data_IF_461896601746
#
_entry.id   IF_461896601746
#
_cell.length_a   1.000
_cell.length_b   1.000
_cell.length_c   1.000
_cell.angle_alpha   90.00
_cell.angle_beta   90.00
_cell.angle_gamma   90.00
#
_symmetry.space_group_name_H-M   'P 1'
#
loop_
_entity.id
_entity.type
_entity.pdbx_description
1 polymer ?
2 polymer ?
3 water ?
#
# COMPACT_ATOMS: atom_id res chain seq x y z
N UNK A 1 29.59 -24.60 -5.62
CA UNK A 1 28.94 -23.58 -4.81
C UNK A 1 29.94 -22.55 -4.22
N UNK A 2 31.25 -22.78 -4.43
CA UNK A 2 32.26 -21.86 -3.91
C UNK A 2 32.65 -20.74 -4.87
N UNK A 3 32.34 -20.88 -6.15
CA UNK A 3 32.83 -20.00 -7.24
C UNK A 3 31.70 -19.49 -8.14
N UNK A 4 30.75 -18.76 -7.56
CA UNK A 4 29.59 -18.25 -8.30
C UNK A 4 30.02 -17.50 -9.56
N UNK A 5 29.34 -17.80 -10.67
CA UNK A 5 29.58 -17.13 -11.92
C UNK A 5 28.34 -17.19 -12.80
N UNK A 6 28.03 -16.08 -13.45
CA UNK A 6 26.89 -16.07 -14.36
C UNK A 6 27.09 -14.97 -15.40
N UNK A 7 26.47 -15.16 -16.56
CA UNK A 7 26.41 -14.11 -17.57
C UNK A 7 24.95 -13.95 -18.00
N UNK A 8 24.47 -12.71 -18.06
CA UNK A 8 23.05 -12.48 -18.33
C UNK A 8 22.95 -11.19 -19.11
N UNK A 9 21.95 -11.11 -19.99
CA UNK A 9 21.65 -9.85 -20.66
C UNK A 9 21.18 -8.79 -19.67
N UNK A 10 21.67 -7.57 -19.88
CA UNK A 10 21.29 -6.45 -19.02
C UNK A 10 19.78 -6.34 -18.91
N UNK A 11 19.07 -6.47 -20.02
CA UNK A 11 17.64 -6.24 -19.95
C UNK A 11 16.89 -7.29 -19.12
N UNK A 12 17.47 -8.46 -18.86
CA UNK A 12 16.84 -9.46 -18.02
C UNK A 12 17.10 -9.18 -16.53
N UNK A 13 18.04 -8.30 -16.23
CA UNK A 13 18.44 -7.97 -14.87
C UNK A 13 17.80 -6.69 -14.32
N UNK A 14 17.49 -5.70 -15.17
CA UNK A 14 17.16 -4.38 -14.67
C UNK A 14 15.90 -4.38 -13.80
N UNK A 15 14.78 -4.93 -14.33
CA UNK A 15 13.57 -4.89 -13.54
C UNK A 15 13.66 -5.75 -12.28
N UNK A 16 14.20 -6.97 -12.33
CA UNK A 16 14.44 -7.70 -11.06
C UNK A 16 15.25 -6.93 -10.04
N UNK A 17 16.35 -6.27 -10.45
CA UNK A 17 17.17 -5.50 -9.49
C UNK A 17 16.37 -4.35 -8.89
N UNK A 18 15.63 -3.61 -9.72
CA UNK A 18 14.82 -2.50 -9.22
C UNK A 18 13.82 -3.00 -8.18
N UNK A 19 13.18 -4.12 -8.47
CA UNK A 19 12.15 -4.62 -7.59
C UNK A 19 12.71 -5.08 -6.25
N UNK A 20 13.81 -5.82 -6.26
CA UNK A 20 14.29 -6.41 -5.02
C UNK A 20 14.95 -5.39 -4.13
N UNK A 21 15.28 -4.23 -4.67
CA UNK A 21 15.84 -3.18 -3.84
C UNK A 21 14.78 -2.41 -3.04
N UNK A 22 13.50 -2.68 -3.26
CA UNK A 22 12.44 -1.99 -2.56
C UNK A 22 12.47 -2.01 -1.04
N UNK A 23 12.62 -3.19 -0.38
CA UNK A 23 12.68 -3.20 1.10
C UNK A 23 13.88 -2.43 1.66
N UNK A 24 14.88 -2.13 0.83
CA UNK A 24 16.14 -1.51 1.23
C UNK A 24 15.95 0.00 1.33
N UNK A 25 17.00 0.68 1.79
CA UNK A 25 16.99 2.12 1.84
C UNK A 25 17.54 2.68 3.14
N UNK A 26 16.81 3.64 3.72
CA UNK A 26 17.32 4.39 4.85
C UNK A 26 17.55 3.54 6.08
N UNK A 27 18.30 4.13 7.02
CA UNK A 27 18.65 3.59 8.34
C UNK A 27 19.64 2.43 8.25
N UNK A 28 20.94 2.73 8.17
CA UNK A 28 21.95 1.66 8.23
C UNK A 28 21.95 0.98 9.60
N UNK A 29 21.97 -0.35 9.59
CA UNK A 29 21.96 -1.12 10.83
C UNK A 29 22.92 -2.31 10.69
N UNK A 30 22.39 -3.49 10.45
CA UNK A 30 23.23 -4.57 9.92
C UNK A 30 23.72 -4.19 8.54
N UNK A 31 25.03 -4.16 8.31
CA UNK A 31 25.55 -3.79 6.97
C UNK A 31 24.97 -4.60 5.81
N UNK A 32 24.66 -5.78 6.09
CA UNK A 32 24.30 -6.59 4.95
C UNK A 32 22.85 -6.40 4.48
N UNK A 33 22.15 -5.60 5.25
CA UNK A 33 20.78 -5.29 4.82
C UNK A 33 20.76 -4.26 3.68
N UNK A 34 21.89 -3.56 3.46
CA UNK A 34 22.07 -2.75 2.25
C UNK A 34 22.52 -3.54 1.05
N UNK A 35 22.66 -4.86 1.18
CA UNK A 35 23.15 -5.70 0.09
C UNK A 35 22.01 -6.57 -0.44
N UNK A 36 22.18 -7.06 -1.67
CA UNK A 36 21.26 -8.03 -2.25
C UNK A 36 21.97 -9.38 -2.19
N UNK A 37 21.20 -10.43 -1.86
CA UNK A 37 21.72 -11.79 -1.94
C UNK A 37 21.57 -12.32 -3.36
N UNK A 38 22.65 -12.82 -3.94
CA UNK A 38 22.65 -13.41 -5.28
C UNK A 38 22.91 -14.89 -5.09
N UNK A 39 22.11 -15.73 -5.71
CA UNK A 39 22.29 -17.17 -5.59
C UNK A 39 22.12 -17.76 -6.98
N UNK A 40 23.10 -18.54 -7.45
CA UNK A 40 23.04 -19.21 -8.73
C UNK A 40 22.92 -20.69 -8.49
N UNK A 41 21.93 -21.33 -9.10
CA UNK A 41 21.86 -22.78 -9.06
C UNK A 41 20.89 -23.25 -10.12
N UNK A 42 21.26 -24.31 -10.84
CA UNK A 42 20.33 -25.09 -11.67
C UNK A 42 19.55 -24.22 -12.66
N UNK A 43 20.24 -23.36 -13.37
CA UNK A 43 19.56 -22.60 -14.39
C UNK A 43 18.88 -21.35 -13.90
N UNK A 44 19.05 -20.97 -12.63
CA UNK A 44 18.38 -19.78 -12.09
C UNK A 44 19.33 -18.92 -11.26
N UNK A 45 19.24 -17.61 -11.47
CA UNK A 45 19.79 -16.61 -10.55
C UNK A 45 18.64 -16.09 -9.68
N UNK A 46 18.79 -16.16 -8.37
CA UNK A 46 17.86 -15.53 -7.43
C UNK A 46 18.49 -14.30 -6.81
N UNK A 47 17.71 -13.23 -6.73
CA UNK A 47 18.17 -11.99 -6.11
C UNK A 47 17.19 -11.72 -4.99
N UNK A 48 17.69 -11.44 -3.77
CA UNK A 48 16.82 -11.18 -2.63
C UNK A 48 17.26 -9.91 -1.90
N UNK A 49 16.26 -9.08 -1.54
CA UNK A 49 16.48 -7.97 -0.62
C UNK A 49 15.58 -8.16 0.58
N UNK A 50 16.01 -7.61 1.74
CA UNK A 50 15.19 -7.76 2.94
C UNK A 50 15.43 -6.58 3.86
N UNK A 51 14.45 -6.29 4.74
CA UNK A 51 14.66 -5.38 5.85
C UNK A 51 14.37 -6.05 7.18
N UNK A 52 14.35 -7.40 7.20
CA UNK A 52 14.11 -8.27 8.36
C UNK A 52 12.61 -8.50 8.60
N UNK A 53 11.80 -7.66 8.22
CA UNK A 53 10.34 -7.75 8.36
C UNK A 53 9.70 -8.31 7.09
N UNK A 54 10.32 -8.05 5.99
CA UNK A 54 9.79 -8.56 4.74
C UNK A 54 10.96 -8.78 3.78
N UNK A 55 10.70 -9.58 2.74
CA UNK A 55 11.74 -9.94 1.78
C UNK A 55 11.12 -10.04 0.38
N UNK A 56 11.92 -9.71 -0.62
CA UNK A 56 11.49 -9.72 -2.01
C UNK A 56 12.52 -10.55 -2.76
N UNK A 57 12.07 -11.56 -3.50
CA UNK A 57 12.95 -12.46 -4.24
C UNK A 57 12.56 -12.37 -5.71
N UNK A 58 13.56 -12.24 -6.59
CA UNK A 58 13.34 -12.29 -8.02
C UNK A 58 14.13 -13.45 -8.57
N UNK A 59 13.53 -14.15 -9.54
CA UNK A 59 14.21 -15.26 -10.21
C UNK A 59 14.45 -14.88 -11.66
N UNK A 60 15.66 -15.09 -12.14
CA UNK A 60 16.09 -14.81 -13.50
C UNK A 60 16.61 -16.12 -14.09
N UNK A 61 16.01 -16.58 -15.19
CA UNK A 61 16.54 -17.78 -15.81
C UNK A 61 17.91 -17.52 -16.44
N UNK A 62 18.84 -18.44 -16.23
CA UNK A 62 20.19 -18.33 -16.79
C UNK A 62 20.31 -19.29 -17.97
N UNK A 63 20.55 -18.73 -19.16
CA UNK A 63 20.71 -19.45 -20.43
C UNK A 63 22.14 -19.96 -20.57
N UNK A 64 23.11 -19.13 -20.20
CA UNK A 64 24.50 -19.30 -20.53
C UNK A 64 25.20 -20.05 -19.41
N UNK A 65 26.38 -20.60 -19.69
CA UNK A 65 27.10 -21.36 -18.65
C UNK A 65 27.23 -20.54 -17.38
N UNK A 66 27.04 -21.23 -16.28
CA UNK A 66 27.08 -20.57 -15.00
C UNK A 66 27.66 -21.58 -14.03
N UNK A 67 28.22 -21.06 -12.94
CA UNK A 67 28.68 -21.92 -11.87
C UNK A 67 27.92 -21.55 -10.62
N UNK A 68 27.51 -22.52 -9.81
CA UNK A 68 26.62 -22.25 -8.70
C UNK A 68 27.39 -21.55 -7.57
N UNK A 69 26.64 -20.88 -6.72
CA UNK A 69 27.26 -20.20 -5.60
C UNK A 69 26.38 -19.05 -5.15
N UNK A 70 26.88 -18.32 -4.17
CA UNK A 70 26.10 -17.22 -3.60
C UNK A 70 27.02 -16.20 -2.98
N UNK A 71 26.58 -14.95 -3.01
CA UNK A 71 27.29 -13.87 -2.35
C UNK A 71 26.28 -12.77 -2.13
N UNK A 72 26.72 -11.68 -1.51
CA UNK A 72 25.87 -10.50 -1.35
C UNK A 72 26.69 -9.28 -1.76
N UNK A 73 26.01 -8.32 -2.36
CA UNK A 73 26.69 -7.16 -2.97
C UNK A 73 25.85 -5.91 -2.71
N UNK A 74 26.50 -4.73 -2.61
CA UNK A 74 25.71 -3.51 -2.34
C UNK A 74 24.65 -3.30 -3.40
N UNK A 75 23.39 -3.16 -2.95
CA UNK A 75 22.25 -3.19 -3.89
C UNK A 75 22.27 -2.01 -4.84
N UNK A 76 22.39 -0.80 -4.29
CA UNK A 76 22.24 0.39 -5.13
C UNK A 76 23.38 0.49 -6.12
N UNK A 77 24.60 0.17 -5.68
CA UNK A 77 25.75 0.28 -6.56
C UNK A 77 25.64 -0.75 -7.69
N UNK A 78 25.24 -1.99 -7.36
CA UNK A 78 25.08 -3.00 -8.41
C UNK A 78 23.98 -2.61 -9.39
N UNK A 79 22.85 -2.11 -8.89
CA UNK A 79 21.80 -1.69 -9.81
C UNK A 79 22.28 -0.53 -10.70
N UNK A 80 22.95 0.47 -10.10
CA UNK A 80 23.38 1.64 -10.84
C UNK A 80 24.39 1.26 -11.92
N UNK A 81 25.24 0.28 -11.63
CA UNK A 81 26.19 -0.18 -12.64
C UNK A 81 25.44 -0.83 -13.80
N UNK A 82 24.55 -1.77 -13.51
CA UNK A 82 23.77 -2.41 -14.59
C UNK A 82 22.96 -1.41 -15.39
N UNK A 83 22.33 -0.56 -14.73
CA UNK A 83 21.53 0.43 -15.45
C UNK A 83 22.39 1.38 -16.27
N UNK A 84 23.56 1.66 -15.87
CA UNK A 84 24.41 2.58 -16.61
C UNK A 84 25.08 1.99 -17.81
N UNK A 85 25.04 0.66 -17.93
CA UNK A 85 25.61 -0.01 -19.09
C UNK A 85 24.69 0.21 -20.29
N UNK A 86 25.22 0.09 -21.50
CA UNK A 86 24.40 0.37 -22.68
C UNK A 86 23.31 -0.65 -22.93
N UNK A 87 22.29 -0.22 -23.65
CA UNK A 87 21.21 -1.11 -24.02
C UNK A 87 21.75 -2.32 -24.78
N UNK A 88 21.25 -3.52 -24.43
CA UNK A 88 21.74 -4.75 -25.04
C UNK A 88 23.02 -5.33 -24.44
N UNK A 89 23.64 -4.67 -23.46
CA UNK A 89 24.88 -5.18 -22.90
C UNK A 89 24.69 -6.58 -22.30
N UNK A 90 25.73 -7.39 -22.43
CA UNK A 90 25.83 -8.63 -21.69
C UNK A 90 26.69 -8.40 -20.47
N UNK A 91 26.22 -8.86 -19.32
CA UNK A 91 26.84 -8.60 -18.02
C UNK A 91 27.34 -9.92 -17.47
N UNK A 92 28.65 -10.02 -17.29
CA UNK A 92 29.30 -11.23 -16.78
C UNK A 92 29.71 -10.93 -15.34
N UNK A 93 29.29 -11.78 -14.42
CA UNK A 93 29.46 -11.56 -12.99
C UNK A 93 30.17 -12.77 -12.40
N UNK A 94 31.17 -12.53 -11.55
CA UNK A 94 31.78 -13.68 -10.90
C UNK A 94 32.40 -13.26 -9.59
N UNK A 95 32.31 -14.14 -8.61
CA UNK A 95 33.00 -13.91 -7.36
C UNK A 95 34.50 -14.19 -7.53
N UNK A 96 35.33 -13.28 -7.03
CA UNK A 96 36.77 -13.43 -7.06
C UNK A 96 37.26 -13.15 -5.64
N UNK A 97 37.55 -14.20 -4.86
CA UNK A 97 37.92 -13.97 -3.47
C UNK A 97 36.73 -13.35 -2.73
N UNK A 98 36.93 -12.17 -2.14
CA UNK A 98 35.90 -11.46 -1.40
C UNK A 98 35.31 -10.33 -2.21
N UNK A 99 35.55 -10.26 -3.44
CA UNK A 99 35.04 -9.23 -4.35
C UNK A 99 34.11 -9.86 -5.37
N UNK A 100 33.13 -9.14 -5.80
CA UNK A 100 32.27 -9.48 -6.94
C UNK A 100 32.65 -8.65 -8.11
N UNK A 101 33.04 -9.30 -9.20
CA UNK A 101 33.40 -8.62 -10.45
C UNK A 101 32.19 -8.56 -11.36
N UNK A 102 32.02 -7.41 -12.01
CA UNK A 102 30.97 -7.17 -13.00
C UNK A 102 31.67 -6.64 -14.24
N UNK A 103 31.53 -7.36 -15.35
CA UNK A 103 32.26 -7.03 -16.55
C UNK A 103 31.27 -6.94 -17.72
N UNK A 104 31.49 -5.95 -18.58
CA UNK A 104 30.75 -5.83 -19.83
C UNK A 104 31.56 -4.95 -20.77
N UNK A 105 31.72 -5.36 -22.01
CA UNK A 105 32.57 -4.54 -22.88
C UNK A 105 33.98 -4.41 -22.32
N UNK A 106 34.44 -3.17 -22.22
CA UNK A 106 35.72 -2.87 -21.57
C UNK A 106 35.44 -2.05 -20.32
N UNK A 107 34.38 -2.40 -19.62
CA UNK A 107 34.01 -1.90 -18.30
C UNK A 107 34.17 -3.00 -17.27
N UNK A 108 34.85 -2.68 -16.16
CA UNK A 108 35.15 -3.63 -15.08
C UNK A 108 34.80 -2.96 -13.76
N UNK A 109 34.02 -3.62 -12.94
CA UNK A 109 33.65 -3.10 -11.62
C UNK A 109 33.94 -4.18 -10.59
N UNK A 110 34.67 -3.84 -9.53
CA UNK A 110 34.97 -4.80 -8.48
C UNK A 110 34.26 -4.26 -7.21
N UNK A 111 33.25 -4.99 -6.72
CA UNK A 111 32.37 -4.54 -5.63
C UNK A 111 32.74 -5.34 -4.39
N UNK A 112 32.62 -4.71 -3.24
CA UNK A 112 32.76 -5.38 -1.98
C UNK A 112 31.60 -6.38 -1.77
N UNK A 113 31.85 -7.38 -0.95
CA UNK A 113 30.83 -8.37 -0.65
C UNK A 113 30.71 -8.59 0.85
N UNK A 114 29.59 -9.18 1.26
CA UNK A 114 29.50 -9.75 2.60
C UNK A 114 28.97 -11.18 2.43
N UNK A 115 29.31 -12.08 3.35
CA UNK A 115 29.01 -13.50 3.12
C UNK A 115 27.53 -13.80 3.00
N UNK A 116 27.20 -14.69 2.05
CA UNK A 116 25.82 -15.13 1.89
C UNK A 116 25.29 -15.78 3.16
N UNK A 117 26.16 -16.46 3.92
CA UNK A 117 25.75 -17.10 5.16
C UNK A 117 25.20 -16.10 6.18
N UNK A 118 25.61 -14.83 6.08
CA UNK A 118 25.14 -13.79 6.99
C UNK A 118 23.83 -13.16 6.58
N UNK A 119 23.32 -13.45 5.38
CA UNK A 119 22.09 -12.81 4.95
C UNK A 119 20.89 -13.34 5.74
N UNK A 120 20.08 -12.45 6.33
CA UNK A 120 18.98 -12.90 7.18
C UNK A 120 17.89 -13.56 6.36
N UNK A 121 17.29 -14.58 6.94
CA UNK A 121 16.12 -15.21 6.34
C UNK A 121 14.94 -15.12 7.30
N UNK A 122 13.74 -15.01 6.73
CA UNK A 122 12.54 -15.13 7.53
C UNK A 122 12.42 -16.57 7.99
N UNK A 123 11.86 -16.77 9.18
CA UNK A 123 11.70 -18.13 9.67
C UNK A 123 10.72 -18.88 8.76
N UNK A 124 10.89 -20.20 8.70
CA UNK A 124 9.99 -21.04 7.90
C UNK A 124 8.58 -21.01 8.49
N UNK A 125 7.60 -21.29 7.64
CA UNK A 125 6.20 -21.18 8.06
C UNK A 125 5.32 -21.95 7.10
N UNK A 126 4.06 -22.10 7.48
CA UNK A 126 3.09 -22.94 6.80
C UNK A 126 1.92 -22.11 6.33
N UNK A 127 1.59 -22.21 5.06
CA UNK A 127 0.49 -21.46 4.50
C UNK A 127 -0.82 -22.16 4.88
N UNK A 128 -1.82 -21.40 5.32
CA UNK A 128 -3.15 -21.98 5.55
C UNK A 128 -4.16 -21.72 4.46
N UNK A 129 -4.12 -20.57 3.80
CA UNK A 129 -5.04 -20.26 2.72
C UNK A 129 -4.23 -19.77 1.53
N UNK A 130 -4.71 -20.09 0.34
CA UNK A 130 -4.07 -19.64 -0.87
C UNK A 130 -5.15 -19.30 -1.89
N UNK A 131 -4.93 -18.23 -2.66
CA UNK A 131 -5.88 -17.88 -3.71
C UNK A 131 -5.13 -17.02 -4.74
N UNK A 132 -5.69 -16.95 -5.94
CA UNK A 132 -5.13 -16.22 -7.08
C UNK A 132 -6.18 -15.25 -7.62
N UNK A 133 -5.74 -14.05 -7.98
CA UNK A 133 -6.66 -12.99 -8.40
C UNK A 133 -5.91 -12.05 -9.36
N UNK A 134 -6.64 -11.27 -10.17
CA UNK A 134 -5.96 -10.33 -11.07
C UNK A 134 -5.24 -9.28 -10.23
N UNK A 135 -4.08 -8.87 -10.73
CA UNK A 135 -3.35 -7.76 -10.09
C UNK A 135 -4.25 -6.54 -9.95
N UNK A 136 -5.09 -6.27 -10.96
CA UNK A 136 -5.91 -5.06 -10.95
C UNK A 136 -6.85 -5.07 -9.75
N UNK A 137 -7.32 -6.24 -9.36
CA UNK A 137 -8.22 -6.34 -8.22
C UNK A 137 -7.51 -6.04 -6.92
N UNK A 138 -6.28 -6.57 -6.78
CA UNK A 138 -5.55 -6.24 -5.57
C UNK A 138 -5.20 -4.77 -5.53
N UNK A 139 -4.82 -4.18 -6.67
CA UNK A 139 -4.51 -2.76 -6.75
C UNK A 139 -5.71 -1.91 -6.36
N UNK A 140 -6.88 -2.04 -6.94
CA UNK A 140 -8.16 -1.64 -6.34
C UNK A 140 -8.16 -1.86 -4.84
N UNK A 141 -8.17 -2.82 -4.34
CA UNK A 141 -8.42 -2.97 -2.91
C UNK A 141 -7.46 -2.13 -2.09
N UNK A 142 -6.18 -2.12 -2.46
CA UNK A 142 -5.19 -1.38 -1.67
C UNK A 142 -5.36 0.11 -1.90
N UNK A 143 -5.43 0.59 -3.17
CA UNK A 143 -5.66 2.03 -3.38
C UNK A 143 -6.95 2.49 -2.73
N UNK A 144 -7.94 1.75 -2.60
CA UNK A 144 -9.19 2.25 -2.00
C UNK A 144 -9.03 2.56 -0.52
N UNK A 145 -8.03 1.97 0.16
CA UNK A 145 -8.00 2.08 1.62
C UNK A 145 -6.67 2.54 2.17
N UNK A 146 -5.57 2.44 1.41
CA UNK A 146 -4.22 2.62 1.96
C UNK A 146 -4.03 3.96 2.67
N UNK A 147 -4.72 5.02 2.20
CA UNK A 147 -4.49 6.35 2.76
C UNK A 147 -4.99 6.44 4.20
N UNK A 148 -5.85 5.51 4.62
CA UNK A 148 -6.42 5.54 5.97
C UNK A 148 -5.59 4.77 7.00
N UNK A 149 -4.50 4.08 6.60
CA UNK A 149 -3.64 3.46 7.60
C UNK A 149 -3.00 4.49 8.50
N UNK A 150 -2.84 4.13 9.78
CA UNK A 150 -2.05 4.98 10.66
C UNK A 150 -0.59 4.85 10.26
N UNK A 151 0.23 5.79 10.73
CA UNK A 151 1.67 5.73 10.43
C UNK A 151 2.47 5.19 11.60
N UNK A 152 2.29 5.79 12.77
CA UNK A 152 3.12 5.46 13.93
C UNK A 152 2.29 5.42 15.19
N UNK A 153 1.03 4.97 15.09
CA UNK A 153 0.18 4.88 16.28
C UNK A 153 0.76 3.93 17.31
N UNK A 154 0.61 4.26 18.60
CA UNK A 154 0.93 3.30 19.66
C UNK A 154 0.03 2.10 19.57
N UNK A 155 -1.16 2.26 19.00
CA UNK A 155 -2.01 1.12 18.69
C UNK A 155 -1.40 0.53 17.42
N UNK A 156 -0.32 -0.24 17.60
CA UNK A 156 0.53 -0.59 16.47
C UNK A 156 -0.21 -1.41 15.42
N UNK A 157 -1.33 -2.05 15.81
CA UNK A 157 -2.15 -2.82 14.86
C UNK A 157 -2.79 -1.91 13.82
N UNK A 158 -2.79 -0.57 14.06
CA UNK A 158 -3.34 0.38 13.08
C UNK A 158 -2.33 0.77 12.01
N UNK A 159 -1.04 0.47 12.20
CA UNK A 159 0.01 0.87 11.27
C UNK A 159 0.16 -0.17 10.17
N UNK A 160 -0.95 -0.49 9.53
CA UNK A 160 -0.99 -1.59 8.61
C UNK A 160 -2.38 -1.66 8.04
N UNK A 161 -2.62 -2.71 7.25
CA UNK A 161 -3.92 -2.86 6.57
C UNK A 161 -4.43 -4.27 6.87
N UNK A 162 -5.69 -4.37 7.24
CA UNK A 162 -6.33 -5.66 7.42
C UNK A 162 -6.64 -6.25 6.04
N UNK A 163 -6.25 -7.50 5.82
CA UNK A 163 -6.70 -8.27 4.66
C UNK A 163 -7.57 -9.40 5.19
N UNK A 164 -8.78 -9.51 4.67
CA UNK A 164 -9.78 -10.44 5.17
C UNK A 164 -10.40 -11.21 4.03
N UNK A 165 -10.45 -12.54 4.16
CA UNK A 165 -11.19 -13.37 3.23
C UNK A 165 -12.52 -13.73 3.89
N UNK A 166 -13.62 -13.60 3.15
CA UNK A 166 -14.94 -13.93 3.69
C UNK A 166 -15.79 -14.37 2.52
N UNK A 167 -16.21 -15.64 2.52
CA UNK A 167 -16.99 -16.18 1.43
C UNK A 167 -16.23 -16.22 0.12
N UNK A 168 -16.69 -15.52 -0.78
CA UNK A 168 -15.98 -15.34 -2.04
C UNK A 168 -15.33 -13.97 -2.13
N UNK A 169 -15.16 -13.27 -1.14
CA UNK A 169 -14.69 -11.90 -1.21
C UNK A 169 -13.35 -11.74 -0.50
N UNK A 170 -12.50 -10.89 -1.06
CA UNK A 170 -11.32 -10.37 -0.36
C UNK A 170 -11.63 -8.92 0.01
N UNK A 171 -11.31 -8.57 1.25
CA UNK A 171 -11.60 -7.25 1.80
C UNK A 171 -10.33 -6.64 2.38
N UNK A 172 -10.14 -5.33 2.20
CA UNK A 172 -9.14 -4.58 2.94
C UNK A 172 -9.84 -3.57 3.84
N UNK A 173 -9.24 -3.34 5.01
CA UNK A 173 -9.70 -2.33 5.96
C UNK A 173 -8.48 -1.57 6.45
N UNK A 174 -8.61 -0.25 6.54
CA UNK A 174 -7.55 0.57 7.11
C UNK A 174 -8.19 1.65 7.96
N UNK A 175 -7.57 1.92 9.12
CA UNK A 175 -8.10 2.97 9.98
C UNK A 175 -6.98 3.48 10.87
N UNK A 176 -7.08 4.78 11.23
CA UNK A 176 -6.13 5.40 12.15
C UNK A 176 -6.84 5.92 13.40
N UNK A 177 -8.07 5.45 13.62
CA UNK A 177 -8.88 5.92 14.72
C UNK A 177 -9.65 7.19 14.48
N UNK A 178 -9.29 7.97 13.46
CA UNK A 178 -10.07 9.14 13.11
C UNK A 178 -10.89 8.92 11.85
N UNK A 179 -10.70 7.88 11.14
CA UNK A 179 -11.27 7.63 9.82
C UNK A 179 -10.90 6.20 9.46
N UNK A 180 -11.80 5.66 8.68
CA UNK A 180 -11.70 4.26 8.29
C UNK A 180 -12.09 4.14 6.83
N UNK A 181 -11.46 3.19 6.14
CA UNK A 181 -11.78 2.84 4.74
C UNK A 181 -11.90 1.33 4.66
N UNK A 182 -12.90 0.85 3.95
CA UNK A 182 -13.12 -0.58 3.74
C UNK A 182 -13.49 -0.79 2.30
N UNK A 183 -12.95 -1.84 1.70
CA UNK A 183 -13.27 -2.15 0.31
C UNK A 183 -13.27 -3.67 0.17
N UNK A 184 -14.26 -4.21 -0.55
CA UNK A 184 -14.23 -5.65 -0.79
C UNK A 184 -14.51 -5.92 -2.27
N UNK A 185 -13.92 -7.01 -2.79
CA UNK A 185 -14.06 -7.40 -4.19
C UNK A 185 -14.27 -8.90 -4.29
N UNK A 186 -15.07 -9.34 -5.23
CA UNK A 186 -15.26 -10.78 -5.42
C UNK A 186 -14.01 -11.41 -6.03
N UNK A 187 -13.77 -12.65 -5.61
CA UNK A 187 -12.54 -13.35 -5.95
C UNK A 187 -12.80 -14.57 -6.82
N UNK A 188 -14.07 -15.00 -6.96
CA UNK A 188 -14.37 -16.14 -7.82
C UNK A 188 -14.01 -17.49 -7.27
N UNK A 189 -13.69 -17.58 -5.98
CA UNK A 189 -13.39 -18.84 -5.31
C UNK A 189 -13.99 -18.73 -3.93
N UNK A 190 -14.50 -19.83 -3.38
CA UNK A 190 -14.92 -19.86 -1.98
C UNK A 190 -13.66 -20.00 -1.12
N UNK A 191 -13.49 -19.07 -0.16
CA UNK A 191 -12.29 -18.99 0.67
C UNK A 191 -12.61 -19.35 2.11
N UNK A 192 -11.67 -19.95 2.84
CA UNK A 192 -11.79 -20.00 4.29
C UNK A 192 -11.76 -18.58 4.82
N UNK A 193 -12.17 -18.40 6.06
CA UNK A 193 -12.16 -17.09 6.68
C UNK A 193 -10.83 -16.81 7.36
N UNK A 194 -10.20 -15.73 6.95
CA UNK A 194 -8.94 -15.31 7.56
C UNK A 194 -8.89 -13.75 7.68
N UNK A 195 -8.26 -13.27 8.72
CA UNK A 195 -8.17 -11.83 8.94
C UNK A 195 -6.78 -11.54 9.46
N UNK A 196 -5.93 -10.91 8.68
CA UNK A 196 -4.53 -10.67 9.03
C UNK A 196 -4.17 -9.21 8.77
N UNK A 197 -3.22 -8.69 9.55
CA UNK A 197 -2.76 -7.30 9.42
C UNK A 197 -1.41 -7.28 8.73
N UNK A 198 -1.34 -6.67 7.56
CA UNK A 198 -0.09 -6.52 6.83
C UNK A 198 0.54 -5.20 7.25
N UNK A 199 1.82 -5.18 7.65
CA UNK A 199 2.43 -3.91 8.07
C UNK A 199 2.43 -2.89 6.94
N UNK A 200 2.38 -1.61 7.32
CA UNK A 200 2.19 -0.60 6.27
C UNK A 200 3.30 -0.64 5.22
N UNK A 201 4.55 -0.89 5.64
CA UNK A 201 5.62 -0.93 4.65
C UNK A 201 5.45 -2.13 3.72
N UNK A 202 4.87 -3.24 4.23
CA UNK A 202 4.59 -4.37 3.36
C UNK A 202 3.49 -4.07 2.36
N UNK A 203 2.47 -3.32 2.79
CA UNK A 203 1.42 -2.90 1.86
C UNK A 203 2.04 -2.10 0.69
N UNK A 204 2.95 -1.19 1.01
CA UNK A 204 3.57 -0.34 -0.02
C UNK A 204 4.41 -1.21 -0.94
N UNK A 205 5.12 -2.21 -0.40
CA UNK A 205 5.93 -3.07 -1.25
C UNK A 205 5.07 -3.94 -2.14
N UNK A 206 3.99 -4.48 -1.59
CA UNK A 206 3.06 -5.27 -2.37
C UNK A 206 2.47 -4.47 -3.52
N UNK A 207 2.34 -3.53 -3.27
CA UNK A 207 1.62 -2.65 -4.20
C UNK A 207 2.54 -2.16 -5.31
N UNK A 208 3.88 -1.98 -5.05
CA UNK A 208 4.86 -1.65 -6.04
C UNK A 208 5.25 -2.86 -6.88
N UNK A 209 4.90 -4.07 -6.45
CA UNK A 209 5.17 -5.21 -7.31
C UNK A 209 4.07 -5.43 -8.34
N UNK A 210 2.94 -4.72 -8.23
CA UNK A 210 1.81 -4.90 -9.13
C UNK A 210 1.99 -4.07 -10.39
N UNK A 211 3.22 -3.94 -10.89
CA UNK A 211 3.44 -3.26 -12.16
C UNK A 211 2.83 -4.07 -13.30
N UNK A 212 3.13 -5.37 -13.31
CA UNK A 212 2.62 -6.32 -14.28
C UNK A 212 1.20 -6.08 -14.75
N UNK A 213 0.97 -6.28 -16.04
CA UNK A 213 -0.38 -6.21 -16.55
C UNK A 213 -1.15 -7.43 -16.10
N UNK A 214 -1.04 -8.53 -16.86
CA UNK A 214 -1.96 -9.65 -16.72
C UNK A 214 -1.37 -10.90 -16.04
N UNK A 215 -0.12 -10.86 -15.59
CA UNK A 215 0.39 -11.92 -14.73
C UNK A 215 -0.46 -11.91 -13.47
N UNK A 216 -1.06 -13.02 -13.08
CA UNK A 216 -1.93 -13.01 -11.89
C UNK A 216 -1.14 -13.02 -10.60
N UNK A 217 -1.81 -12.62 -9.55
CA UNK A 217 -1.21 -12.54 -8.22
C UNK A 217 -1.68 -13.77 -7.44
N UNK A 218 -0.75 -14.57 -6.94
CA UNK A 218 -1.05 -15.68 -6.06
C UNK A 218 -0.68 -15.29 -4.64
N UNK A 219 -1.63 -15.40 -3.72
CA UNK A 219 -1.43 -15.00 -2.33
C UNK A 219 -1.49 -16.24 -1.45
N UNK A 220 -0.54 -16.37 -0.54
CA UNK A 220 -0.57 -17.39 0.51
C UNK A 220 -0.55 -16.67 1.86
N UNK A 221 -1.42 -17.08 2.78
CA UNK A 221 -1.52 -16.47 4.11
C UNK A 221 -1.28 -17.55 5.15
N UNK A 222 -0.33 -17.29 6.05
CA UNK A 222 -0.14 -18.12 7.21
C UNK A 222 -0.67 -17.44 8.46
N UNK A 223 -0.34 -18.03 9.60
CA UNK A 223 -0.77 -17.42 10.85
C UNK A 223 0.02 -16.14 11.15
N UNK A 224 1.29 -16.04 10.69
CA UNK A 224 2.17 -14.94 11.02
C UNK A 224 2.89 -14.36 9.81
N UNK A 225 2.55 -14.77 8.61
CA UNK A 225 3.24 -14.29 7.41
C UNK A 225 2.26 -14.24 6.26
N UNK A 226 2.57 -13.40 5.26
CA UNK A 226 1.84 -13.37 3.99
C UNK A 226 2.87 -13.42 2.88
N UNK A 227 2.54 -14.10 1.78
CA UNK A 227 3.41 -14.21 0.62
C UNK A 227 2.59 -13.92 -0.63
N UNK A 228 3.18 -13.16 -1.56
CA UNK A 228 2.55 -12.81 -2.83
C UNK A 228 3.49 -13.17 -3.97
N UNK A 229 2.98 -13.87 -4.98
CA UNK A 229 3.76 -14.28 -6.15
C UNK A 229 3.20 -13.54 -7.37
N UNK A 230 4.05 -12.83 -8.07
CA UNK A 230 3.66 -12.20 -9.33
C UNK A 230 4.80 -12.41 -10.32
N UNK A 231 4.50 -13.09 -11.43
CA UNK A 231 5.56 -13.30 -12.41
C UNK A 231 6.72 -14.04 -11.77
N UNK A 232 7.93 -13.48 -11.93
CA UNK A 232 9.13 -14.09 -11.40
C UNK A 232 9.51 -13.53 -10.01
N UNK A 233 8.58 -12.86 -9.32
CA UNK A 233 8.86 -12.28 -8.02
C UNK A 233 8.05 -12.96 -6.93
N UNK A 234 8.65 -13.09 -5.75
CA UNK A 234 7.96 -13.57 -4.56
C UNK A 234 8.23 -12.60 -3.41
N UNK A 235 7.15 -12.05 -2.83
CA UNK A 235 7.27 -11.14 -1.71
C UNK A 235 6.71 -11.83 -0.48
N UNK A 236 7.42 -11.73 0.67
CA UNK A 236 6.94 -12.30 1.92
C UNK A 236 7.10 -11.27 3.01
N UNK A 237 6.08 -11.16 3.87
CA UNK A 237 6.13 -10.22 4.98
C UNK A 237 5.66 -10.91 6.26
N UNK A 238 6.24 -10.48 7.38
CA UNK A 238 5.62 -10.75 8.69
C UNK A 238 4.28 -10.05 8.78
N UNK A 239 3.41 -10.57 9.65
CA UNK A 239 2.14 -9.91 9.94
C UNK A 239 2.24 -9.17 11.26
N UNK A 240 1.33 -8.24 11.47
CA UNK A 240 1.25 -7.50 12.72
C UNK A 240 0.32 -8.21 13.73
N UNK A 241 0.75 -8.32 15.00
CA UNK A 241 -0.09 -8.86 16.06
C UNK A 241 -1.14 -7.83 16.51
N UNK A 242 -2.23 -8.31 17.09
CA UNK A 242 -3.24 -7.37 17.57
C UNK A 242 -4.63 -7.69 17.07
N UNK A 243 -5.65 -7.17 17.75
CA UNK A 243 -7.04 -7.34 17.32
C UNK A 243 -7.41 -6.08 16.54
N UNK A 244 -7.48 -6.20 15.21
CA UNK A 244 -7.85 -5.05 14.40
C UNK A 244 -9.33 -4.71 14.66
N UNK A 245 -9.69 -3.42 14.61
CA UNK A 245 -11.11 -3.05 14.79
C UNK A 245 -12.03 -3.72 13.78
N UNK A 246 -13.27 -3.96 14.17
CA UNK A 246 -14.29 -4.55 13.32
C UNK A 246 -15.02 -3.42 12.59
N UNK A 247 -14.80 -3.31 11.27
CA UNK A 247 -15.44 -2.26 10.49
C UNK A 247 -16.97 -2.31 10.64
N UNK A 248 -17.53 -3.51 10.88
CA UNK A 248 -18.99 -3.65 10.93
C UNK A 248 -19.57 -2.86 12.10
N UNK A 249 -18.77 -2.67 13.14
CA UNK A 249 -19.19 -1.93 14.32
C UNK A 249 -18.82 -0.46 14.22
N UNK A 250 -17.96 -0.10 13.26
CA UNK A 250 -17.55 1.30 13.01
C UNK A 250 -18.49 2.02 12.03
N UNK A 251 -19.07 1.31 11.07
CA UNK A 251 -20.03 1.94 10.18
C UNK A 251 -21.12 2.60 11.02
N UNK A 252 -21.50 3.83 10.70
CA UNK A 252 -22.59 4.49 11.45
C UNK A 252 -23.85 3.65 11.43
N UNK A 253 -24.47 3.54 12.59
CA UNK A 253 -25.72 2.81 12.68
C UNK A 253 -26.87 3.76 12.29
N UNK A 254 -27.62 3.35 11.28
CA UNK A 254 -28.83 4.03 10.84
C UNK A 254 -28.69 5.54 10.70
N UNK A 255 -27.72 6.01 9.93
CA UNK A 255 -27.62 7.46 9.72
C UNK A 255 -28.92 7.94 9.07
N UNK A 256 -29.48 9.03 9.58
CA UNK A 256 -30.81 9.45 9.13
C UNK A 256 -30.80 10.58 8.11
N UNK A 257 -29.64 11.15 7.82
CA UNK A 257 -29.55 12.30 6.94
C UNK A 257 -28.68 11.95 5.74
N UNK A 258 -29.26 12.00 4.56
CA UNK A 258 -28.63 11.47 3.35
C UNK A 258 -28.44 12.61 2.36
N UNK A 259 -27.19 13.00 2.15
CA UNK A 259 -26.82 14.08 1.24
C UNK A 259 -26.15 13.47 0.02
N UNK A 260 -26.51 13.95 -1.16
CA UNK A 260 -25.80 13.51 -2.37
C UNK A 260 -25.33 14.72 -3.17
N UNK A 261 -24.10 14.66 -3.64
CA UNK A 261 -23.49 15.79 -4.33
C UNK A 261 -22.55 15.30 -5.40
N UNK A 262 -22.24 16.16 -6.37
CA UNK A 262 -21.22 15.83 -7.34
C UNK A 262 -19.86 15.68 -6.69
N UNK A 263 -19.14 14.61 -7.04
CA UNK A 263 -17.88 14.32 -6.36
C UNK A 263 -16.85 15.40 -6.66
N UNK A 264 -16.74 15.81 -7.91
CA UNK A 264 -15.70 16.78 -8.27
C UNK A 264 -16.00 18.16 -7.73
N UNK A 265 -17.33 18.55 -7.81
CA UNK A 265 -17.72 19.84 -7.24
C UNK A 265 -17.47 19.87 -5.74
N UNK A 266 -17.82 18.78 -5.05
CA UNK A 266 -17.60 18.73 -3.60
C UNK A 266 -16.10 18.81 -3.29
N UNK A 267 -15.30 18.03 -4.00
CA UNK A 267 -13.85 18.00 -3.81
C UNK A 267 -13.23 19.39 -4.03
N UNK A 268 -13.61 20.05 -5.12
CA UNK A 268 -13.01 21.36 -5.38
C UNK A 268 -13.41 22.40 -4.35
N UNK A 269 -14.64 22.30 -3.87
CA UNK A 269 -15.09 23.23 -2.83
C UNK A 269 -14.31 23.01 -1.55
N UNK A 270 -14.15 21.75 -1.12
CA UNK A 270 -13.34 21.49 0.06
C UNK A 270 -11.90 21.90 -0.16
N UNK A 271 -11.36 21.67 -1.37
CA UNK A 271 -9.96 22.02 -1.60
C UNK A 271 -9.73 23.53 -1.50
N UNK A 272 -10.63 24.33 -2.06
CA UNK A 272 -10.51 25.78 -1.91
C UNK A 272 -10.69 26.21 -0.45
N UNK A 273 -11.70 25.66 0.25
CA UNK A 273 -11.91 26.07 1.64
C UNK A 273 -10.70 25.73 2.49
N UNK A 274 -10.05 24.59 2.22
CA UNK A 274 -8.91 24.13 2.99
C UNK A 274 -7.79 25.18 3.02
N UNK A 275 -7.68 26.01 1.97
CA UNK A 275 -6.59 26.98 1.90
C UNK A 275 -6.61 27.89 3.12
N UNK A 276 -7.81 28.20 3.62
CA UNK A 276 -7.96 29.13 4.74
C UNK A 276 -8.32 28.42 6.05
N UNK A 277 -8.09 27.11 6.13
CA UNK A 277 -8.25 26.36 7.36
C UNK A 277 -6.95 26.41 8.16
N UNK A 278 -7.06 26.11 9.43
CA UNK A 278 -5.87 26.07 10.29
C UNK A 278 -4.86 25.07 9.73
N UNK A 279 -3.58 25.49 9.63
CA UNK A 279 -2.57 24.66 8.95
C UNK A 279 -2.28 23.35 9.67
N UNK A 280 -2.43 23.36 10.97
CA UNK A 280 -2.23 22.16 11.76
C UNK A 280 -3.51 21.37 11.93
N UNK A 281 -4.60 22.03 12.32
CA UNK A 281 -5.80 21.31 12.73
C UNK A 281 -6.82 21.12 11.62
N UNK A 282 -6.76 21.94 10.59
CA UNK A 282 -7.42 21.68 9.29
C UNK A 282 -8.96 21.67 9.38
N UNK A 283 -9.55 22.29 10.40
CA UNK A 283 -10.99 22.16 10.64
C UNK A 283 -11.80 23.00 9.67
N UNK A 284 -12.85 22.40 9.12
CA UNK A 284 -13.85 23.08 8.31
C UNK A 284 -15.24 22.73 8.85
N UNK A 285 -16.13 23.59 8.65
CA UNK A 285 -17.44 23.49 9.23
C UNK A 285 -18.44 23.20 8.11
N UNK A 286 -19.28 22.23 8.11
CA UNK A 286 -20.30 21.95 7.13
C UNK A 286 -21.65 22.31 7.72
N UNK A 287 -22.44 23.08 6.98
CA UNK A 287 -23.83 23.36 7.35
C UNK A 287 -24.72 22.78 6.28
N UNK A 288 -25.58 21.83 6.68
CA UNK A 288 -26.47 21.17 5.72
C UNK A 288 -27.87 21.67 5.95
N UNK A 289 -28.52 22.05 4.87
CA UNK A 289 -29.90 22.52 4.92
C UNK A 289 -30.54 22.04 3.64
N UNK A 290 -31.82 22.38 3.46
CA UNK A 290 -32.55 21.86 2.31
C UNK A 290 -31.83 22.11 1.00
N UNK A 291 -31.43 21.02 0.35
CA UNK A 291 -30.72 21.01 -0.93
C UNK A 291 -29.50 21.94 -0.97
N UNK A 292 -28.79 22.09 0.15
CA UNK A 292 -27.66 22.99 0.13
C UNK A 292 -26.61 22.55 1.14
N UNK A 293 -25.35 22.70 0.76
CA UNK A 293 -24.23 22.51 1.67
C UNK A 293 -23.43 23.81 1.72
N UNK A 294 -23.13 24.29 2.92
CA UNK A 294 -22.21 25.41 3.08
C UNK A 294 -20.99 24.90 3.81
N UNK A 295 -19.81 25.21 3.28
CA UNK A 295 -18.53 24.84 3.89
C UNK A 295 -17.84 26.13 4.29
N UNK A 296 -17.42 26.24 5.55
CA UNK A 296 -16.65 27.41 5.96
C UNK A 296 -15.35 26.97 6.60
N UNK A 297 -14.33 27.78 6.37
CA UNK A 297 -13.05 27.57 7.00
C UNK A 297 -12.48 28.86 7.53
N UNK A 298 -11.94 28.81 8.73
CA UNK A 298 -11.24 29.98 9.28
C UNK A 298 -9.85 29.57 9.91
N UNK A 299 -8.96 30.54 10.01
CA UNK A 299 -7.64 30.25 10.52
C UNK A 299 -7.27 31.25 11.61
N UNK A 300 -6.12 31.09 12.28
CA UNK A 300 -5.81 32.00 13.38
C UNK A 300 -5.65 33.45 12.96
N UNK A 301 -5.43 33.72 11.91
CA UNK A 301 -5.37 35.05 11.29
C UNK A 301 -6.76 35.60 10.95
N UNK A 302 -7.73 34.92 11.15
CA UNK A 302 -9.12 35.32 10.99
C UNK A 302 -9.50 35.45 9.53
N UNK A 303 -8.71 34.84 8.65
CA UNK A 303 -9.14 34.72 7.27
C UNK A 303 -10.29 33.72 7.17
N UNK A 304 -11.07 33.82 6.09
CA UNK A 304 -12.25 32.96 6.03
C UNK A 304 -12.58 32.58 4.59
N UNK A 305 -12.83 31.30 4.36
CA UNK A 305 -13.33 30.80 3.09
C UNK A 305 -14.77 30.34 3.31
N UNK A 306 -15.62 30.58 2.35
CA UNK A 306 -16.97 30.05 2.37
C UNK A 306 -17.34 29.56 0.97
N UNK A 307 -17.87 28.34 0.89
CA UNK A 307 -18.36 27.77 -0.36
C UNK A 307 -19.80 27.37 -0.14
N UNK A 308 -20.69 27.72 -1.08
CA UNK A 308 -22.05 27.23 -1.05
C UNK A 308 -22.25 26.37 -2.28
N UNK A 309 -22.85 25.17 -2.09
CA UNK A 309 -23.10 24.23 -3.16
C UNK A 309 -24.54 23.76 -3.11
N UNK A 310 -25.14 23.64 -4.29
CA UNK A 310 -26.43 22.96 -4.40
C UNK A 310 -26.16 21.46 -4.33
N UNK A 311 -26.91 20.79 -3.49
CA UNK A 311 -26.80 19.36 -3.27
C UNK A 311 -28.22 18.79 -3.17
N UNK A 312 -28.32 17.47 -3.05
CA UNK A 312 -29.60 16.82 -2.78
C UNK A 312 -29.65 16.48 -1.31
N UNK A 313 -30.55 17.12 -0.57
CA UNK A 313 -30.67 16.87 0.86
C UNK A 313 -32.04 17.37 1.29
N UNK A 314 -32.83 16.49 1.85
CA UNK A 314 -34.04 16.87 2.54
C UNK A 314 -34.00 16.20 3.91
N UNK A 315 -34.09 17.01 4.95
CA UNK A 315 -33.91 16.53 6.30
C UNK A 315 -33.59 17.71 7.17
N UNK A 316 -33.47 17.43 8.47
CA UNK A 316 -33.23 18.51 9.42
C UNK A 316 -31.90 19.20 9.13
N UNK A 317 -31.84 20.48 9.45
CA UNK A 317 -30.57 21.16 9.34
C UNK A 317 -29.61 20.72 10.43
N UNK A 318 -28.31 20.73 10.11
CA UNK A 318 -27.30 20.42 11.11
C UNK A 318 -25.96 21.01 10.67
N UNK A 319 -25.07 21.18 11.65
CA UNK A 319 -23.70 21.67 11.46
C UNK A 319 -22.79 20.57 11.96
N UNK A 320 -21.65 20.38 11.30
CA UNK A 320 -20.68 19.37 11.72
C UNK A 320 -19.31 19.81 11.26
N UNK A 321 -18.29 19.57 12.08
CA UNK A 321 -16.92 19.91 11.72
C UNK A 321 -16.10 18.69 11.34
N UNK A 322 -15.17 18.91 10.40
CA UNK A 322 -14.26 17.84 9.97
C UNK A 322 -12.88 18.38 9.69
N UNK A 323 -11.89 17.50 9.80
CA UNK A 323 -10.57 17.74 9.26
C UNK A 323 -10.69 17.62 7.75
N UNK A 324 -10.43 18.73 7.05
CA UNK A 324 -10.70 18.75 5.62
C UNK A 324 -9.74 17.83 4.87
N UNK A 325 -8.55 17.57 5.41
CA UNK A 325 -7.65 16.61 4.75
C UNK A 325 -8.26 15.21 4.74
N UNK A 326 -8.94 14.82 5.81
CA UNK A 326 -9.56 13.50 5.86
C UNK A 326 -10.69 13.42 4.84
N UNK A 327 -11.44 14.50 4.67
CA UNK A 327 -12.53 14.48 3.69
C UNK A 327 -11.95 14.47 2.27
N UNK A 328 -10.95 15.30 2.01
CA UNK A 328 -10.33 15.32 0.70
C UNK A 328 -9.72 13.96 0.36
N UNK A 329 -9.07 13.27 1.33
CA UNK A 329 -8.56 11.92 1.05
C UNK A 329 -9.67 10.99 0.58
N UNK A 330 -10.82 11.01 1.18
CA UNK A 330 -11.91 10.13 0.74
C UNK A 330 -12.34 10.49 -0.68
N UNK A 331 -12.56 11.78 -0.92
CA UNK A 331 -13.08 12.18 -2.23
C UNK A 331 -12.08 11.86 -3.34
N UNK A 332 -10.77 12.02 -3.05
CA UNK A 332 -9.74 11.65 -4.02
C UNK A 332 -9.75 10.15 -4.31
N UNK A 333 -10.12 9.34 -3.33
CA UNK A 333 -10.12 7.88 -3.53
C UNK A 333 -11.36 7.40 -4.23
N UNK A 334 -12.43 8.20 -4.25
CA UNK A 334 -13.69 7.75 -4.81
C UNK A 334 -13.71 7.84 -6.33
N UNK A 335 -13.25 8.95 -6.90
CA UNK A 335 -13.12 9.05 -8.36
C UNK A 335 -14.42 8.63 -9.08
N UNK A 336 -15.52 9.22 -8.68
CA UNK A 336 -16.82 8.86 -9.28
C UNK A 336 -17.60 10.12 -9.60
N UNK A 337 -18.84 9.94 -10.05
CA UNK A 337 -19.62 11.10 -10.43
C UNK A 337 -20.34 11.74 -9.25
N UNK A 338 -21.03 10.93 -8.42
CA UNK A 338 -21.83 11.43 -7.33
C UNK A 338 -21.41 10.70 -6.06
N UNK A 339 -21.40 11.44 -4.97
CA UNK A 339 -21.06 10.88 -3.68
C UNK A 339 -22.26 11.00 -2.77
N UNK A 340 -22.37 10.08 -1.84
CA UNK A 340 -23.39 10.10 -0.83
C UNK A 340 -22.68 10.26 0.52
N UNK A 341 -23.13 11.21 1.30
CA UNK A 341 -22.70 11.34 2.68
C UNK A 341 -23.89 11.03 3.59
N UNK A 342 -23.68 10.16 4.60
CA UNK A 342 -24.76 9.73 5.48
C UNK A 342 -24.44 10.18 6.90
N UNK A 343 -25.25 11.09 7.44
CA UNK A 343 -24.93 11.79 8.67
C UNK A 343 -25.96 11.45 9.73
N UNK A 344 -25.57 11.71 10.98
CA UNK A 344 -26.48 11.54 12.10
C UNK A 344 -26.57 12.84 12.91
N UNK A 345 -25.49 13.27 13.52
CA UNK A 345 -25.51 14.54 14.23
C UNK A 345 -24.09 15.04 14.34
N UNK A 346 -23.97 16.17 15.04
CA UNK A 346 -22.73 16.91 15.01
C UNK A 346 -21.58 16.22 15.76
N UNK A 347 -21.86 15.18 16.54
CA UNK A 347 -20.82 14.52 17.33
C UNK A 347 -20.56 13.10 16.85
N UNK A 348 -21.15 12.71 15.73
CA UNK A 348 -21.12 11.33 15.28
C UNK A 348 -20.43 11.20 13.93
N UNK A 349 -19.89 10.01 13.68
CA UNK A 349 -19.19 9.81 12.43
C UNK A 349 -20.13 9.93 11.24
N UNK A 350 -19.53 10.16 10.08
CA UNK A 350 -20.22 10.21 8.80
C UNK A 350 -19.79 8.97 8.02
N UNK A 351 -20.65 8.48 7.14
CA UNK A 351 -20.25 7.52 6.13
C UNK A 351 -20.29 8.19 4.77
N UNK A 352 -19.26 7.95 3.96
CA UNK A 352 -19.14 8.53 2.62
C UNK A 352 -18.92 7.39 1.65
N UNK A 353 -19.57 7.51 0.53
CA UNK A 353 -19.42 6.37 -0.38
C UNK A 353 -19.85 6.79 -1.78
N UNK A 354 -19.40 6.20 -2.89
CA UNK A 354 -19.94 6.43 -4.22
C UNK A 354 -21.43 6.19 -4.22
N UNK A 355 -22.20 7.12 -4.80
CA UNK A 355 -23.65 6.96 -4.86
C UNK A 355 -24.04 5.78 -5.70
N UNK A 356 -23.16 5.33 -6.59
CA UNK A 356 -23.44 4.27 -7.55
C UNK A 356 -22.76 2.95 -7.20
N UNK A 357 -21.96 2.90 -6.14
CA UNK A 357 -21.29 1.62 -5.83
C UNK A 357 -21.14 1.46 -4.33
N UNK A 358 -21.35 0.23 -3.86
CA UNK A 358 -21.12 -0.04 -2.45
C UNK A 358 -19.89 -0.91 -2.22
N UNK A 359 -19.01 -1.06 -3.21
CA UNK A 359 -17.81 -1.87 -2.99
C UNK A 359 -16.92 -1.30 -1.89
N UNK A 360 -16.84 0.02 -1.78
CA UNK A 360 -16.02 0.68 -0.77
C UNK A 360 -16.89 1.59 0.08
N UNK A 361 -16.47 1.78 1.33
CA UNK A 361 -17.15 2.69 2.22
C UNK A 361 -16.10 3.37 3.09
N UNK A 362 -16.40 4.61 3.45
CA UNK A 362 -15.48 5.42 4.23
C UNK A 362 -16.22 5.98 5.43
N UNK A 363 -15.54 6.03 6.58
CA UNK A 363 -16.14 6.61 7.78
C UNK A 363 -15.18 7.67 8.29
N UNK A 364 -15.68 8.89 8.56
CA UNK A 364 -14.84 9.94 9.12
C UNK A 364 -15.47 10.44 10.40
N UNK A 365 -14.66 10.52 11.45
CA UNK A 365 -15.15 11.06 12.70
C UNK A 365 -14.99 12.59 12.74
N UNK A 366 -15.98 13.32 13.27
CA UNK A 366 -15.94 14.78 13.23
C UNK A 366 -14.99 15.36 14.27
N UNK A 367 -14.84 16.67 14.17
CA UNK A 367 -14.14 17.48 15.13
C UNK A 367 -15.16 18.41 15.81
N UNK A 368 -14.89 18.71 17.08
CA UNK A 368 -15.65 19.73 17.82
C UNK A 368 -14.98 21.08 17.57
N UNK A 369 -15.59 21.90 16.73
CA UNK A 369 -14.98 23.20 16.33
C UNK A 369 -15.40 24.36 17.22
N UNK B 2 -10.52 16.98 17.42
CA UNK B 2 -10.76 15.73 16.67
C UNK B 2 -11.19 14.58 17.61
N UNK B 5 -12.98 7.22 16.57
CA UNK B 5 -13.96 6.19 16.26
C UNK B 5 -14.05 5.09 17.31
N UNK B 6 -12.97 4.93 18.07
CA UNK B 6 -12.84 3.84 19.04
C UNK B 6 -11.61 4.18 19.88
#
# INVERSE_FOLDING_TARGET
ASHMKFTVEREHLLKPLQQVSGPLGGRPTLPILGNLLLQVADGTLSLTGTDLEMEMVARVALVQPHEPGATTVPARKFFDICRGLPEGAEIAVQLEGERMLVRSGRSRFSLSTLPAADFPNLDDWQSEVEFTLPQATMKRLIEATQFSMAHQDVRYYLNGMLFETEGEELRTVATDGHRLAVCSMPIGQSLPSHSVIVPRKGVIELMRMLDGGDNPLRVQIGSNNIRAHVGDFIFTSKLVDGRFPDYRRVLPKNPDKHLEAGCDLLKQAFARAAILSNEKFRGVRLWVSENQLKITANNPEQEEAEEILDVTYSGAEMEIGFNVSYVLDVLNALKCENVRMMLTDSVSSVQIEDAASQSAAYVVMPMRL
XQXXLF
#
